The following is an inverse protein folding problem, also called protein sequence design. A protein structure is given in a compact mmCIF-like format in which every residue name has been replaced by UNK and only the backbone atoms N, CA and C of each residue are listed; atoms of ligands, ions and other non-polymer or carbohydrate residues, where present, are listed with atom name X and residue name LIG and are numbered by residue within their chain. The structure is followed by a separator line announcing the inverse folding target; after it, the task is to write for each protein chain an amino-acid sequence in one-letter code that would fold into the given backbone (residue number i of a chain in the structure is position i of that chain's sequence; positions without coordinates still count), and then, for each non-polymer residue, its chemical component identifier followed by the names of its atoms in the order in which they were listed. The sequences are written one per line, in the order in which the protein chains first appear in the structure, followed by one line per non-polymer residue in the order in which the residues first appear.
data_IF_943300887214
#
_entry.id   IF_943300887214
#
_cell.length_a   1.000
_cell.length_b   1.000
_cell.length_c   1.000
_cell.angle_alpha   90.00
_cell.angle_beta   90.00
_cell.angle_gamma   90.00
#
_symmetry.space_group_name_H-M   'P 1'
#
loop_
_entity.id
_entity.type
_entity.pdbx_description
1 polymer ?
#
# COMPACT_ATOMS: atom_id res chain seq x y z
N UNK A 1 15.06 -7.65 0.13
CA UNK A 1 14.04 -7.83 -0.66
C UNK A 1 15.01 -7.44 -2.13
N UNK A 2 14.54 -8.25 -3.71
CA UNK A 2 14.98 -8.06 -4.29
C UNK A 2 14.23 -7.63 -5.36
N UNK A 3 14.37 -6.48 -6.05
CA UNK A 3 13.20 -6.08 -7.12
C UNK A 3 13.33 -6.58 -8.66
N UNK A 4 12.53 -7.28 -8.85
CA UNK A 4 11.88 -8.26 -10.37
C UNK A 4 11.41 -7.78 -11.23
N UNK A 5 10.53 -6.74 -10.63
CA UNK A 5 10.03 -5.66 -11.91
C UNK A 5 9.39 -4.71 -11.33
N UNK A 6 9.62 -3.00 -12.35
CA UNK A 6 8.94 -2.36 -11.16
C UNK A 6 7.37 -1.53 -11.85
N UNK A 7 7.07 -2.75 -13.37
CA UNK A 7 5.59 -2.32 -13.19
C UNK A 7 4.71 -2.26 -12.36
N UNK A 8 3.97 -1.06 -12.22
CA UNK A 8 2.71 -1.50 -11.33
C UNK A 8 3.09 -0.80 -10.14
N UNK A 9 4.19 0.02 -9.33
CA UNK A 9 4.54 -0.11 -8.27
C UNK A 9 3.71 1.25 -7.94
N UNK A 10 3.60 2.19 -8.54
CA UNK A 10 3.16 3.39 -8.66
C UNK A 10 1.28 3.12 -8.50
N UNK A 11 0.98 2.67 -9.24
CA UNK A 11 -0.77 2.04 -9.75
C UNK A 11 -0.68 1.35 -8.13
N UNK A 12 -0.27 0.47 -7.88
CA UNK A 12 -0.29 -0.71 -6.90
C UNK A 12 -0.30 0.06 -5.05
N UNK A 13 0.70 1.36 -4.74
CA UNK A 13 0.53 2.14 -4.04
C UNK A 13 -0.89 2.95 -3.94
N UNK A 14 -1.29 3.13 -5.03
CA UNK A 14 -2.34 4.48 -5.20
C UNK A 14 -3.41 3.47 -4.63
N UNK A 15 -3.50 1.94 -5.32
CA UNK A 15 -4.89 1.23 -5.42
C UNK A 15 -5.25 0.79 -3.87
N UNK A 16 -3.60 0.14 -3.23
CA UNK A 16 -3.51 0.30 -1.95
C UNK A 16 -4.10 1.61 -0.75
N UNK A 17 -3.25 2.74 -1.37
CA UNK A 17 -4.41 4.06 -0.56
C UNK A 17 -5.53 3.81 -0.62
N UNK A 18 -6.01 3.89 -1.80
CA UNK A 18 -8.06 4.01 -1.93
C UNK A 18 -8.77 2.81 -1.25
N UNK A 19 -7.58 1.31 -1.51
CA UNK A 19 -7.87 0.57 -0.62
C UNK A 19 -8.60 0.73 0.86
N UNK A 20 -7.39 1.08 1.19
CA UNK A 20 -7.55 1.19 2.89
C UNK A 20 -8.47 2.87 3.17
N UNK A 21 -8.54 3.15 2.22
CA UNK A 21 -9.58 4.91 2.80
C UNK A 21 -11.05 4.22 2.53
N UNK A 22 -11.23 3.12 1.55
CA UNK A 22 -12.54 2.46 1.33
C UNK A 22 -13.03 1.93 2.40
N UNK A 23 -12.12 0.62 2.59
CA UNK A 23 -12.13 -0.59 3.72
C UNK A 23 -12.56 0.19 5.00
N UNK A 24 -11.71 0.81 5.21
CA UNK A 24 -11.87 1.79 6.66
C UNK A 24 -13.15 2.73 6.83
N UNK A 25 -13.92 3.07 5.59
CA UNK A 25 -14.60 4.35 5.81
C UNK A 25 -13.74 5.51 5.70
N UNK A 26 -12.90 6.01 5.54
CA UNK A 26 -12.37 7.38 5.17
C UNK A 26 -12.68 7.97 4.44
N UNK A 27 -13.20 9.39 5.41
CA UNK A 27 -13.50 10.46 4.62
C UNK A 27 -12.55 11.06 4.43
N UNK A 28 -12.53 12.27 2.94
CA UNK A 28 -11.55 13.23 2.90
C UNK A 28 -11.22 14.08 4.38
N UNK A 29 -12.48 14.47 5.32
CA UNK A 29 -12.47 15.16 6.03
C UNK A 29 -11.39 14.49 7.54
N UNK A 30 -11.69 13.52 7.37
CA UNK A 30 -11.30 12.59 8.88
C UNK A 30 -9.55 12.85 8.01
N UNK A 31 -8.85 12.35 7.01
CA UNK A 31 -7.43 12.52 6.62
C UNK A 31 -6.95 14.13 6.68
N UNK A 32 -7.96 15.31 6.74
CA UNK A 32 -7.26 16.50 7.27
C UNK A 32 -7.20 16.73 9.09
N UNK A 33 -8.13 16.32 9.51
CA UNK A 33 -8.60 15.85 10.79
C UNK A 33 -6.88 15.16 11.49
N UNK A 34 -6.25 14.27 10.06
CA UNK A 34 -5.45 13.13 10.80
C UNK A 34 -4.00 13.52 11.50
N UNK A 35 -3.41 13.19 12.36
CA UNK A 35 -1.89 13.88 12.74
C UNK A 35 -0.64 13.25 11.92
N UNK A 36 0.57 13.61 12.01
CA UNK A 36 1.18 12.91 10.76
C UNK A 36 1.80 11.80 11.09
N UNK A 37 1.14 11.03 12.36
CA UNK A 37 1.43 9.57 12.46
C UNK A 37 0.55 8.84 11.96
N UNK A 38 -0.80 9.13 11.87
CA UNK A 38 -2.13 8.21 11.07
C UNK A 38 -1.67 7.71 9.95
N UNK A 39 -1.01 9.49 9.58
CA UNK A 39 -0.96 9.19 7.78
C UNK A 39 0.31 8.59 7.40
N UNK A 40 1.54 8.74 8.14
CA UNK A 40 2.85 7.46 7.98
C UNK A 40 2.31 5.70 7.99
N UNK A 41 1.51 5.94 9.09
CA UNK A 41 0.69 4.12 8.64
C UNK A 41 0.03 4.18 8.20
N UNK A 42 -0.42 4.68 7.52
CA UNK A 42 -1.17 4.64 5.69
C UNK A 42 0.04 4.46 4.95
N UNK A 43 0.48 5.33 4.65
CA UNK A 43 1.35 5.63 3.22
C UNK A 43 2.45 4.33 3.95
N UNK A 44 2.84 3.74 5.11
CA UNK A 44 3.83 2.61 5.48
C UNK A 44 3.28 1.77 4.78
N UNK A 45 1.76 1.13 5.13
CA UNK A 45 1.27 0.10 4.18
C UNK A 45 1.33 0.50 2.79
N UNK A 46 0.59 1.15 1.95
CA UNK A 46 1.07 1.32 0.43
C UNK A 46 2.65 1.26 -0.06
N UNK A 47 3.60 1.50 1.05
CA UNK A 47 4.89 1.70 0.48
C UNK A 47 4.99 0.01 0.38
N UNK A 48 4.38 -0.66 1.35
CA UNK A 48 4.47 -2.53 1.75
C UNK A 48 4.28 -2.91 0.60
N UNK A 49 3.00 -2.61 0.19
CA UNK A 49 2.08 -3.17 -0.85
C UNK A 49 2.84 -2.75 -2.32
N UNK A 50 3.36 -1.61 -2.61
CA UNK A 50 4.55 -1.04 -3.88
C UNK A 50 5.51 -1.72 -3.69
N UNK A 51 6.26 -2.29 -2.63
CA UNK A 51 7.68 -3.02 -2.27
C UNK A 51 7.21 -4.51 -2.49
N UNK A 52 6.50 -5.18 -2.01
CA UNK A 52 5.82 -6.35 -2.79
C UNK A 52 6.09 -6.59 -4.03
N UNK A 53 4.90 -5.54 -4.23
CA UNK A 53 4.50 -5.64 -6.10
C UNK A 53 5.62 -5.57 -6.84
N UNK A 54 6.59 -5.00 -6.40
CA UNK A 54 8.02 -5.14 -7.41
C UNK A 54 8.93 -6.17 -7.37
N UNK A 55 8.78 -7.04 -6.38
CA UNK A 55 8.91 -8.08 -5.68
C UNK A 55 9.08 -9.40 -6.68
N UNK A 56 7.95 -9.43 -7.46
CA UNK A 56 7.41 -10.54 -8.05
C UNK A 56 6.89 -9.37 -9.84
N UNK A 57 6.51 -11.11 -10.52
CA UNK A 57 6.46 -10.30 -12.26
C UNK A 57 5.71 -9.92 -12.48
N UNK A 58 5.37 -9.06 -13.26
CA UNK A 58 3.93 -8.20 -13.40
C UNK A 58 2.79 -7.53 -12.79
N UNK A 59 2.47 -6.47 -12.77
CA UNK A 59 1.47 -5.72 -12.10
C UNK A 59 0.84 -6.12 -10.99
N UNK A 60 -0.24 -7.01 -11.94
CA UNK A 60 -1.70 -7.22 -11.34
C UNK A 60 -1.32 -8.58 -10.90
N UNK A 61 -0.54 -9.79 -11.55
CA UNK A 61 -0.68 -10.97 -10.28
C UNK A 61 0.38 -10.89 -9.44
N UNK A 62 1.28 -9.44 -8.95
CA UNK A 62 2.64 -9.20 -8.23
C UNK A 62 1.64 -8.47 -6.72
N UNK A 63 -0.07 -8.14 -6.89
CA UNK A 63 -0.49 -7.83 -6.25
C UNK A 63 -0.43 -8.51 -4.55
N UNK A 64 0.17 -8.62 -3.22
CA UNK A 64 0.03 -9.04 -2.16
C UNK A 64 -1.10 -8.90 -1.53
N UNK A 65 -1.54 -9.59 -0.84
CA UNK A 65 -2.76 -9.84 0.02
C UNK A 65 -2.25 -9.10 1.39
N UNK A 66 -3.67 -8.60 2.33
CA UNK A 66 -3.44 -7.91 3.33
C UNK A 66 -2.85 -8.06 4.27
N UNK A 67 -2.41 -10.08 4.83
CA UNK A 67 -1.80 -10.26 6.00
C UNK A 67 -0.09 -10.29 5.37
N UNK A 68 0.34 -10.83 3.45
CA UNK A 68 1.48 -10.51 3.39
C UNK A 68 2.32 -9.20 3.53
N UNK A 69 1.15 -8.55 3.59
CA UNK A 69 1.99 -6.82 3.47
C UNK A 69 2.34 -6.59 5.04
N UNK A 70 1.24 -7.13 6.04
CA UNK A 70 1.42 -7.14 7.39
C UNK A 70 2.55 -7.56 7.87
N UNK A 71 2.94 -8.87 7.56
CA UNK A 71 4.10 -9.68 7.45
C UNK A 71 5.32 -8.89 7.22
N UNK A 72 5.38 -8.14 6.24
CA UNK A 72 6.21 -7.47 5.40
C UNK A 72 6.78 -5.95 6.86
N UNK A 73 5.67 -5.38 7.02
CA UNK A 73 5.83 -4.00 7.63
C UNK A 73 6.44 -4.43 9.03
N UNK A 74 5.62 -5.65 9.39
CA UNK A 74 6.11 -5.21 11.09
C UNK A 74 6.89 -6.72 11.69
#
# INVERSE_FOLDING_TARGET
MKVEDRTGAGDSFIGSLLYQLSFNNIKLEDLIAWNKEKIKGLLKFSNGVAALTVSKKGAMAALPTRAEVEDFIY
#
